data_IF_477941936789
#
_entry.id   IF_477941936789
#
_cell.length_a   1.000
_cell.length_b   1.000
_cell.length_c   1.000
_cell.angle_alpha   90.00
_cell.angle_beta   90.00
_cell.angle_gamma   90.00
#
_symmetry.space_group_name_H-M   'P 1'
#
loop_
_entity.id
_entity.type
_entity.pdbx_description
1 polymer ?
#
# COMPACT_ATOMS: atom_id res chain seq x y z
N UNK A 1 44.50 -97.38 -4.37
CA UNK A 1 43.59 -96.18 -4.04
C UNK A 1 44.25 -94.77 -4.23
N UNK A 2 44.53 -94.26 -4.85
CA UNK A 2 44.90 -92.66 -5.11
C UNK A 2 44.11 -91.53 -4.07
N UNK A 3 44.91 -91.14 -3.57
CA UNK A 3 43.95 -90.01 -2.51
C UNK A 3 43.56 -89.18 -3.41
N UNK A 4 42.15 -88.96 -3.74
CA UNK A 4 41.79 -87.61 -4.72
C UNK A 4 42.06 -86.39 -3.96
N UNK A 5 42.58 -85.53 -4.61
CA UNK A 5 43.22 -84.19 -4.16
C UNK A 5 41.86 -83.06 -4.42
N UNK A 6 41.60 -82.92 -3.36
CA UNK A 6 40.37 -81.88 -3.29
C UNK A 6 40.59 -80.94 -4.26
N UNK A 7 39.78 -80.68 -5.32
CA UNK A 7 39.33 -79.80 -5.80
C UNK A 7 39.96 -78.50 -5.65
N UNK A 8 40.37 -77.74 -6.53
CA UNK A 8 40.85 -76.22 -5.82
C UNK A 8 39.83 -75.05 -5.29
N UNK A 9 38.41 -75.56 -6.09
CA UNK A 9 37.78 -74.93 -5.63
C UNK A 9 36.62 -75.67 -4.13
N UNK A 10 36.83 -76.70 -3.65
CA UNK A 10 36.68 -77.33 -2.70
C UNK A 10 37.63 -76.91 -1.50
N UNK A 11 39.18 -76.83 -2.20
CA UNK A 11 39.86 -76.41 -0.72
C UNK A 11 39.08 -74.56 -0.85
N UNK A 12 39.48 -74.00 -1.86
CA UNK A 12 38.99 -72.60 -1.49
C UNK A 12 37.55 -72.23 -0.41
N UNK A 13 36.43 -73.25 -1.04
CA UNK A 13 35.48 -73.14 0.22
C UNK A 13 35.36 -73.44 1.36
N UNK A 14 36.60 -74.78 1.59
CA UNK A 14 37.02 -74.93 2.95
C UNK A 14 37.63 -73.66 3.75
N UNK A 15 38.03 -73.07 2.79
CA UNK A 15 39.54 -71.55 3.61
C UNK A 15 38.16 -70.73 3.41
N UNK A 16 37.07 -70.54 2.64
CA UNK A 16 36.10 -69.54 2.59
C UNK A 16 35.31 -69.85 3.92
N UNK A 17 34.79 -71.00 4.26
CA UNK A 17 34.10 -71.77 5.60
C UNK A 17 34.90 -70.59 6.53
N UNK A 18 36.04 -71.64 6.83
CA UNK A 18 36.99 -71.05 8.39
C UNK A 18 36.76 -69.93 8.14
N UNK A 19 37.00 -68.67 7.55
CA UNK A 19 37.55 -67.41 7.63
C UNK A 19 35.94 -66.85 7.84
N UNK A 20 35.29 -67.18 7.94
CA UNK A 20 33.51 -66.79 7.79
C UNK A 20 33.33 -66.83 9.59
N UNK A 21 33.70 -68.29 9.71
CA UNK A 21 33.82 -68.66 11.34
C UNK A 21 34.51 -67.87 12.09
N UNK A 22 35.92 -67.43 11.89
CA UNK A 22 36.82 -66.47 12.83
C UNK A 22 36.29 -65.12 12.53
N UNK A 23 35.30 -64.54 11.45
CA UNK A 23 35.24 -63.63 11.07
C UNK A 23 33.95 -63.20 12.40
N UNK A 24 33.08 -64.07 12.82
CA UNK A 24 31.94 -64.84 13.37
C UNK A 24 32.22 -64.27 14.77
N UNK A 25 33.49 -64.44 15.48
CA UNK A 25 34.08 -64.39 16.64
C UNK A 25 34.82 -63.41 16.89
N UNK A 26 35.18 -62.97 15.60
CA UNK A 26 36.24 -61.38 16.05
C UNK A 26 34.92 -60.70 17.16
N UNK A 27 36.14 -60.19 18.15
CA UNK A 27 35.33 -58.78 19.42
C UNK A 27 35.71 -57.65 18.14
N UNK A 28 34.36 -56.28 18.97
CA UNK A 28 34.66 -55.32 18.18
C UNK A 28 36.33 -54.82 17.94
N UNK A 29 36.87 -54.51 18.77
CA UNK A 29 38.03 -54.23 19.17
C UNK A 29 39.19 -55.04 18.12
N UNK A 30 38.92 -56.37 17.36
CA UNK A 30 39.71 -57.08 16.51
C UNK A 30 39.13 -56.57 15.33
N UNK A 31 38.07 -56.59 14.88
CA UNK A 31 37.41 -56.03 13.86
C UNK A 31 37.51 -54.70 13.47
N UNK A 32 37.67 -53.80 14.20
CA UNK A 32 38.12 -52.21 13.95
C UNK A 32 39.63 -52.21 13.78
N UNK A 33 40.39 -52.95 14.21
CA UNK A 33 41.84 -53.39 13.63
C UNK A 33 42.21 -53.96 12.44
N UNK A 34 41.12 -54.85 11.84
CA UNK A 34 41.41 -55.29 10.57
C UNK A 34 41.01 -54.78 9.08
N UNK A 35 39.63 -53.67 10.07
CA UNK A 35 39.23 -52.67 9.13
C UNK A 35 40.32 -51.53 8.85
N UNK A 36 40.74 -51.33 9.74
CA UNK A 36 41.94 -50.17 10.21
C UNK A 36 43.40 -50.89 9.43
N UNK A 37 43.70 -51.64 9.34
CA UNK A 37 44.68 -52.59 8.28
C UNK A 37 44.29 -52.40 6.94
N UNK A 38 43.41 -52.93 6.41
CA UNK A 38 42.18 -52.76 5.48
C UNK A 38 42.35 -51.22 4.89
N UNK A 39 42.12 -50.31 5.67
CA UNK A 39 41.59 -48.85 4.80
C UNK A 39 43.34 -48.63 4.43
N UNK A 40 43.93 -48.86 5.65
CA UNK A 40 45.71 -48.41 5.02
C UNK A 40 46.14 -48.76 3.95
N UNK A 41 45.79 -50.21 3.93
CA UNK A 41 46.18 -50.69 2.44
C UNK A 41 45.62 -50.37 1.60
N UNK A 42 44.14 -50.27 1.36
CA UNK A 42 43.79 -49.68 0.05
C UNK A 42 44.03 -47.66 0.12
N UNK A 43 44.26 -46.92 1.26
CA UNK A 43 44.87 -45.86 0.57
C UNK A 43 46.06 -45.45 0.13
N UNK A 44 47.07 -46.66 0.63
CA UNK A 44 48.27 -47.03 -0.22
C UNK A 44 48.24 -46.93 -1.58
N UNK A 45 47.27 -48.20 -1.89
CA UNK A 45 47.55 -48.65 -2.85
C UNK A 45 46.83 -47.52 -4.37
N UNK A 46 45.75 -47.10 -3.44
CA UNK A 46 44.96 -45.64 -4.19
C UNK A 46 46.21 -44.50 -4.28
N UNK A 47 47.10 -44.11 -3.93
CA UNK A 47 47.65 -43.27 -3.85
C UNK A 47 49.16 -43.84 -4.19
N UNK A 48 49.57 -44.65 -4.70
CA UNK A 48 50.30 -44.80 -6.14
C UNK A 48 50.07 -45.56 -7.31
N UNK A 49 48.60 -45.07 -7.59
CA UNK A 49 47.51 -45.62 -8.68
C UNK A 49 47.61 -44.67 -9.72
N UNK A 50 48.21 -45.10 -10.57
CA UNK A 50 47.81 -44.50 -12.20
C UNK A 50 47.04 -43.44 -12.62
N UNK A 51 47.11 -42.33 -13.58
CA UNK A 51 45.68 -42.08 -14.18
C UNK A 51 44.89 -43.14 -14.71
N UNK A 52 45.24 -44.06 -15.80
CA UNK A 52 44.48 -45.06 -16.17
C UNK A 52 43.91 -46.15 -15.54
N UNK A 53 44.60 -45.96 -14.23
CA UNK A 53 44.03 -47.47 -13.44
C UNK A 53 42.71 -46.62 -12.43
N UNK A 54 43.26 -45.67 -11.93
CA UNK A 54 42.27 -44.56 -11.67
C UNK A 54 40.84 -44.55 -12.21
N UNK A 55 40.89 -44.40 -13.55
CA UNK A 55 39.88 -44.34 -14.31
C UNK A 55 39.22 -45.10 -15.10
N UNK A 56 39.88 -46.54 -14.57
CA UNK A 56 39.33 -47.99 -15.07
C UNK A 56 38.54 -48.27 -13.70
N UNK A 57 38.95 -48.07 -12.49
CA UNK A 57 38.25 -48.35 -10.99
C UNK A 57 37.03 -46.77 -10.86
N UNK A 58 37.32 -45.87 -11.46
CA UNK A 58 36.27 -45.05 -11.36
C UNK A 58 35.22 -45.58 -12.28
N UNK A 59 35.36 -46.12 -13.67
CA UNK A 59 34.50 -46.45 -14.44
C UNK A 59 33.95 -47.90 -13.82
N UNK A 60 34.51 -48.82 -13.31
CA UNK A 60 33.79 -49.96 -12.48
C UNK A 60 32.84 -49.61 -11.74
N UNK A 61 33.62 -48.84 -10.73
CA UNK A 61 32.26 -48.39 -9.84
C UNK A 61 31.47 -47.95 -9.92
N UNK A 62 31.48 -46.84 -11.20
CA UNK A 62 30.59 -46.28 -11.47
C UNK A 62 29.02 -46.97 -12.24
N UNK A 63 29.75 -48.09 -12.89
CA UNK A 63 29.24 -49.44 -13.46
C UNK A 63 28.17 -50.18 -12.20
N UNK A 64 28.95 -50.82 -11.51
CA UNK A 64 28.32 -51.05 -9.83
C UNK A 64 27.85 -50.41 -9.75
N UNK A 65 27.65 -49.14 -9.55
CA UNK A 65 26.30 -47.97 -8.76
C UNK A 65 25.59 -48.04 -9.43
N UNK A 66 25.81 -47.63 -10.99
CA UNK A 66 24.33 -47.77 -11.93
C UNK A 66 23.95 -49.33 -11.85
N UNK A 67 24.28 -50.46 -11.71
CA UNK A 67 23.57 -51.66 -11.61
C UNK A 67 22.55 -51.73 -10.54
N UNK A 68 23.28 -51.23 -9.24
CA UNK A 68 22.94 -51.38 -7.88
C UNK A 68 21.19 -50.73 -7.92
N UNK A 69 21.31 -49.13 -8.87
CA UNK A 69 20.71 -48.36 -8.69
C UNK A 69 19.17 -48.94 -9.95
N UNK A 70 19.82 -49.48 -10.69
CA UNK A 70 18.76 -50.31 -11.91
C UNK A 70 17.63 -51.25 -10.93
N UNK A 71 18.24 -51.89 -10.39
CA UNK A 71 17.51 -52.95 -8.98
C UNK A 71 17.40 -52.56 -7.95
N UNK A 72 16.95 -50.94 -7.84
CA UNK A 72 16.51 -50.14 -6.29
C UNK A 72 15.07 -50.45 -6.67
N UNK A 73 14.34 -50.86 -5.66
CA UNK A 73 13.00 -50.87 -5.06
C UNK A 73 12.48 -49.28 -4.84
N UNK A 74 11.08 -49.24 -5.42
CA UNK A 74 10.65 -47.80 -5.22
C UNK A 74 10.56 -46.90 -3.97
N UNK A 75 10.63 -47.86 -2.74
CA UNK A 75 10.97 -46.87 -1.38
C UNK A 75 12.38 -47.33 -0.94
N UNK A 76 13.44 -48.67 -1.55
CA UNK A 76 14.92 -47.71 -1.24
C UNK A 76 15.05 -46.38 -2.26
N UNK A 77 14.97 -46.54 -2.79
CA UNK A 77 14.79 -45.02 -3.87
C UNK A 77 14.39 -43.65 -3.43
N UNK A 78 13.41 -44.19 -2.64
CA UNK A 78 12.53 -42.78 -1.79
C UNK A 78 13.51 -42.49 -0.68
N UNK A 79 14.11 -43.30 -0.16
CA UNK A 79 14.87 -43.22 0.95
C UNK A 79 16.05 -42.73 0.69
N UNK A 80 16.88 -43.06 -0.63
CA UNK A 80 18.12 -42.36 -0.66
C UNK A 80 17.79 -40.94 -1.30
N UNK A 81 16.85 -40.41 -1.93
CA UNK A 81 16.27 -39.41 -2.23
C UNK A 81 16.69 -38.46 -1.28
N UNK A 82 15.22 -39.09 -0.17
CA UNK A 82 15.46 -38.20 0.88
C UNK A 82 16.20 -38.06 1.68
N UNK A 83 17.76 -39.34 1.97
CA UNK A 83 18.95 -38.71 2.54
C UNK A 83 19.22 -37.65 1.69
N UNK A 84 19.77 -37.58 0.45
CA UNK A 84 20.21 -37.10 0.20
C UNK A 84 19.88 -35.71 -0.09
N UNK A 85 18.40 -35.20 -0.31
CA UNK A 85 18.02 -33.89 0.03
C UNK A 85 17.85 -33.43 1.70
N UNK A 86 18.03 -34.72 2.65
CA UNK A 86 18.78 -33.81 4.20
C UNK A 86 20.13 -33.67 3.94
N UNK A 87 21.28 -34.14 3.24
CA UNK A 87 22.12 -33.98 3.22
C UNK A 87 22.73 -32.46 2.35
N UNK A 88 22.00 -32.33 1.74
CA UNK A 88 21.74 -31.02 0.44
C UNK A 88 21.29 -30.25 1.78
N UNK A 89 20.66 -30.16 2.00
CA UNK A 89 19.90 -29.15 2.67
C UNK A 89 20.67 -28.86 3.77
N UNK A 90 21.48 -29.81 4.94
CA UNK A 90 22.19 -29.32 6.03
C UNK A 90 23.63 -28.59 5.32
N UNK A 91 23.90 -29.27 3.88
CA UNK A 91 25.18 -28.19 3.59
C UNK A 91 24.71 -26.97 3.10
N UNK A 92 23.73 -26.66 2.65
CA UNK A 92 22.91 -25.21 2.62
C UNK A 92 22.76 -24.44 3.48
N UNK A 93 22.45 -25.17 4.50
CA UNK A 93 21.96 -24.52 5.93
C UNK A 93 23.56 -23.79 6.12
N UNK A 94 24.55 -24.17 6.33
CA UNK A 94 26.06 -23.76 6.88
C UNK A 94 26.57 -23.12 5.62
N UNK A 95 26.36 -23.41 4.61
CA UNK A 95 26.15 -22.15 3.43
C UNK A 95 26.98 -20.84 3.34
N UNK A 96 27.91 -20.22 3.36
CA UNK A 96 28.51 -18.76 3.90
C UNK A 96 27.82 -17.66 2.73
N UNK A 97 28.08 -16.47 3.06
CA UNK A 97 27.33 -15.63 2.09
C UNK A 97 27.94 -15.63 0.58
N UNK A 98 29.49 -15.55 0.38
CA UNK A 98 30.05 -15.67 -0.65
C UNK A 98 29.80 -17.10 -1.17
N UNK A 99 30.14 -18.52 -0.69
CA UNK A 99 29.27 -19.62 -1.70
C UNK A 99 28.42 -19.64 -1.62
N UNK A 100 27.13 -19.15 -1.18
CA UNK A 100 25.95 -18.99 -1.38
C UNK A 100 25.73 -17.70 -2.85
N UNK A 101 26.94 -17.07 -2.74
CA UNK A 101 26.22 -15.91 -3.62
C UNK A 101 27.24 -16.73 -5.14
N UNK A 102 28.49 -17.82 -5.08
CA UNK A 102 28.71 -18.06 -6.10
C UNK A 102 28.14 -19.54 -6.68
N UNK A 103 27.08 -20.29 -5.50
CA UNK A 103 26.39 -21.44 -6.01
C UNK A 103 25.50 -20.69 -6.88
N UNK A 104 24.84 -19.70 -6.39
CA UNK A 104 23.80 -19.16 -7.14
C UNK A 104 23.90 -18.48 -8.66
N UNK A 105 25.29 -18.04 -8.55
CA UNK A 105 26.17 -17.62 -10.04
C UNK A 105 26.53 -18.35 -10.88
N UNK A 106 26.74 -19.80 -10.52
CA UNK A 106 27.07 -20.91 -11.18
C UNK A 106 25.57 -21.68 -11.73
N UNK A 107 24.70 -21.98 -10.71
CA UNK A 107 23.09 -21.85 -11.06
C UNK A 107 22.13 -21.25 -11.92
N UNK A 108 22.77 -20.10 -12.23
CA UNK A 108 21.98 -18.61 -12.99
C UNK A 108 23.18 -19.09 -14.41
N UNK A 109 24.36 -19.35 -14.64
CA UNK A 109 25.10 -19.69 -15.26
C UNK A 109 24.76 -20.68 -16.02
N UNK A 110 24.42 -21.42 -15.78
CA UNK A 110 23.73 -22.96 -16.00
C UNK A 110 22.36 -23.01 -16.68
N UNK A 111 21.49 -22.35 -15.49
CA UNK A 111 20.16 -22.01 -16.62
C UNK A 111 20.09 -20.78 -18.01
N UNK A 112 21.15 -19.75 -18.04
CA UNK A 112 21.04 -19.19 -18.83
C UNK A 112 21.83 -20.46 -20.34
N UNK A 113 22.55 -20.40 -19.97
CA UNK A 113 23.27 -21.91 -20.90
C UNK A 113 22.13 -22.66 -21.32
N UNK A 114 21.19 -23.33 -20.37
CA UNK A 114 20.19 -24.57 -20.74
C UNK A 114 19.38 -23.35 -21.87
N UNK A 115 18.67 -22.42 -21.32
CA UNK A 115 17.84 -21.51 -22.19
C UNK A 115 18.54 -21.00 -23.83
N UNK A 116 19.47 -21.22 -23.63
CA UNK A 116 20.55 -20.63 -25.51
C UNK A 116 20.25 -21.97 -26.10
N UNK A 117 20.15 -22.89 -25.43
CA UNK A 117 20.69 -24.07 -26.18
C UNK A 117 18.86 -24.37 -26.60
N UNK A 118 18.28 -23.88 -25.91
CA UNK A 118 16.88 -24.52 -25.68
C UNK A 118 15.85 -24.28 -27.25
N UNK A 119 15.14 -25.12 -27.84
CA UNK A 119 14.61 -25.39 -28.95
C UNK A 119 13.27 -24.24 -29.10
N UNK A 120 12.90 -23.81 -30.41
CA UNK A 120 11.60 -23.04 -30.10
C UNK A 120 10.14 -23.82 -29.60
N UNK A 121 10.52 -25.10 -29.65
CA UNK A 121 9.47 -26.04 -28.86
C UNK A 121 9.45 -25.71 -27.74
N UNK A 122 10.72 -26.40 -26.86
CA UNK A 122 10.57 -26.01 -25.56
C UNK A 122 10.84 -24.69 -25.26
N UNK A 123 10.70 -23.46 -25.77
CA UNK A 123 11.22 -22.20 -25.38
C UNK A 123 9.19 -21.79 -25.18
N UNK A 124 8.76 -22.84 -26.39
CA UNK A 124 6.85 -22.27 -26.15
C UNK A 124 5.97 -22.83 -25.33
N UNK A 125 6.69 -24.32 -24.86
CA UNK A 125 6.10 -25.03 -23.93
C UNK A 125 6.38 -24.33 -22.53
N UNK A 126 7.62 -24.12 -22.40
CA UNK A 126 7.97 -22.86 -21.10
C UNK A 126 7.21 -22.21 -20.72
N UNK A 127 7.20 -21.05 -21.54
CA UNK A 127 6.52 -19.86 -21.42
C UNK A 127 5.03 -20.09 -21.17
N UNK A 128 3.87 -20.96 -22.13
CA UNK A 128 3.12 -21.62 -21.92
C UNK A 128 2.57 -21.96 -20.47
N UNK A 129 3.53 -22.76 -19.91
CA UNK A 129 3.28 -23.41 -18.48
C UNK A 129 3.95 -22.18 -17.71
N UNK A 130 4.72 -21.12 -17.85
CA UNK A 130 4.88 -19.86 -17.17
C UNK A 130 3.56 -19.49 -16.79
N UNK A 131 3.09 -19.14 -17.68
CA UNK A 131 1.76 -18.37 -17.99
C UNK A 131 0.67 -18.52 -17.09
N UNK A 132 0.34 -20.18 -17.50
CA UNK A 132 -0.41 -20.96 -16.43
C UNK A 132 -0.77 -20.75 -15.45
N UNK A 133 0.92 -21.16 -15.07
CA UNK A 133 1.23 -20.79 -13.63
C UNK A 133 0.81 -19.39 -12.97
N UNK A 134 1.12 -18.61 -13.66
CA UNK A 134 0.86 -17.08 -13.44
C UNK A 134 -0.63 -16.73 -13.29
N UNK A 135 -1.75 -17.29 -14.60
CA UNK A 135 -2.60 -17.35 -14.61
C UNK A 135 -3.33 -17.65 -12.88
N UNK A 136 -3.09 -18.95 -12.45
CA UNK A 136 -3.67 -19.73 -11.73
C UNK A 136 -2.97 -18.84 -10.23
N UNK A 137 -1.98 -18.48 -10.33
CA UNK A 137 -1.71 -17.75 -9.01
C UNK A 137 -2.52 -16.31 -8.93
N UNK A 138 -2.96 -15.66 -9.94
CA UNK A 138 -3.81 -14.22 -10.08
C UNK A 138 -4.91 -14.73 -9.97
N UNK A 139 -5.98 -15.82 -10.53
CA UNK A 139 -7.19 -16.46 -9.97
C UNK A 139 -7.54 -16.53 -8.63
N UNK A 140 -6.48 -17.03 -7.69
CA UNK A 140 -6.92 -17.24 -6.43
C UNK A 140 -6.66 -16.39 -5.53
N UNK A 141 -5.87 -14.85 -6.45
CA UNK A 141 -5.15 -13.88 -5.48
C UNK A 141 -6.46 -13.04 -4.71
N UNK A 142 -6.25 -12.83 -3.48
CA UNK A 142 -7.13 -11.95 -2.73
C UNK A 142 -7.41 -10.55 -3.06
N UNK A 143 -8.50 -10.02 -2.98
CA UNK A 143 -8.65 -8.59 -3.39
C UNK A 143 -7.31 -7.30 -2.73
N UNK A 144 -6.46 -7.67 -1.34
CA UNK A 144 -5.42 -6.87 -0.85
C UNK A 144 -4.32 -7.28 -1.73
N UNK A 145 -3.88 -8.62 -1.98
CA UNK A 145 -2.43 -8.70 -2.93
C UNK A 145 -2.70 -8.34 -4.32
N UNK A 146 -4.20 -8.13 -4.52
CA UNK A 146 -4.80 -7.58 -6.03
C UNK A 146 -4.36 -6.21 -5.81
N UNK A 147 -4.67 -5.56 -5.27
CA UNK A 147 -4.33 -4.09 -4.73
C UNK A 147 -3.18 -3.86 -4.60
N UNK A 148 -2.43 -4.55 -3.93
CA UNK A 148 -0.89 -3.82 -3.83
C UNK A 148 -0.25 -4.64 -5.25
N UNK A 149 -0.62 -5.46 -5.56
CA UNK A 149 -0.09 -5.66 -7.16
C UNK A 149 0.04 -4.41 -8.25
N UNK A 150 -1.30 -4.37 -8.07
CA UNK A 150 -1.77 -3.68 -8.81
C UNK A 150 -0.99 -1.82 -8.33
N UNK A 151 -0.73 -1.54 -7.58
CA UNK A 151 -0.12 -0.17 -6.97
C UNK A 151 1.60 -0.23 -7.29
N UNK A 152 2.06 -1.38 -6.89
CA UNK A 152 3.48 -1.95 -7.23
C UNK A 152 3.86 -1.98 -8.99
N UNK A 153 2.86 -1.98 -9.59
CA UNK A 153 2.63 -2.17 -11.14
C UNK A 153 3.05 -0.36 -11.60
N UNK A 154 1.64 -0.10 -11.09
CA UNK A 154 1.41 1.56 -11.31
C UNK A 154 2.60 2.16 -11.39
N UNK A 155 3.54 2.00 -10.20
CA UNK A 155 4.73 2.70 -9.23
C UNK A 155 5.72 2.39 -10.21
N UNK A 156 6.11 0.82 -11.04
CA UNK A 156 7.05 0.38 -11.89
C UNK A 156 6.60 1.21 -13.20
N UNK A 157 5.69 0.79 -13.65
CA UNK A 157 5.46 1.48 -15.22
C UNK A 157 5.29 3.28 -14.96
N UNK A 158 5.72 4.01 -13.64
CA UNK A 158 5.90 5.39 -13.76
C UNK A 158 7.10 5.32 -13.54
N UNK A 159 7.81 4.64 -13.10
CA UNK A 159 8.97 4.85 -13.03
C UNK A 159 9.95 4.46 -14.18
N UNK A 160 9.45 3.90 -15.13
CA UNK A 160 9.81 3.33 -16.64
C UNK A 160 9.86 4.56 -16.96
N UNK A 161 8.62 5.11 -17.09
CA UNK A 161 8.58 6.50 -17.86
C UNK A 161 8.87 7.62 -17.16
N UNK A 162 9.39 8.01 -16.08
CA UNK A 162 10.33 8.20 -15.76
C UNK A 162 11.75 9.01 -16.29
N UNK A 163 12.66 7.82 -16.58
CA UNK A 163 13.60 7.37 -17.22
C UNK A 163 13.41 7.62 -18.55
N UNK A 164 12.41 7.72 -19.34
CA UNK A 164 11.95 7.24 -20.77
C UNK A 164 12.90 8.72 -21.63
N UNK A 165 13.67 8.06 -22.67
CA UNK A 165 14.10 8.96 -23.50
C UNK A 165 13.22 10.19 -24.28
N UNK A 166 14.03 11.31 -24.29
CA UNK A 166 12.43 11.72 -25.54
C UNK A 166 11.98 10.81 -26.67
N UNK A 167 13.09 10.35 -27.28
CA UNK A 167 12.47 9.46 -28.40
C UNK A 167 12.21 7.92 -28.10
N UNK A 168 12.26 7.46 -27.13
CA UNK A 168 11.35 6.21 -26.10
C UNK A 168 10.19 6.96 -26.31
N UNK A 169 9.99 8.00 -25.67
CA UNK A 169 8.71 8.61 -25.44
C UNK A 169 7.60 8.86 -26.54
N UNK A 170 8.23 9.53 -27.71
CA UNK A 170 7.57 9.81 -28.77
C UNK A 170 7.66 8.29 -29.45
N UNK A 171 8.54 7.56 -29.44
CA UNK A 171 7.77 5.69 -29.94
C UNK A 171 6.53 5.23 -29.36
N UNK A 172 6.43 5.70 -28.02
CA UNK A 172 5.29 5.10 -26.83
C UNK A 172 4.38 5.69 -27.51
N UNK A 173 4.04 6.78 -27.97
CA UNK A 173 2.95 7.82 -27.66
C UNK A 173 2.55 7.46 -29.15
N UNK A 174 3.22 7.49 -30.23
CA UNK A 174 2.84 7.42 -31.74
C UNK A 174 2.49 5.35 -31.73
N UNK A 175 3.20 4.46 -30.93
CA UNK A 175 2.79 3.00 -30.84
C UNK A 175 0.87 3.64 -30.35
N UNK A 176 0.89 3.99 -29.37
CA UNK A 176 -0.43 4.00 -28.76
C UNK A 176 -1.19 4.68 -29.47
N UNK A 177 -0.57 5.67 -30.19
CA UNK A 177 -1.71 6.31 -31.36
C UNK A 177 -2.20 5.21 -32.29
N UNK A 178 -1.41 4.94 -33.17
CA UNK A 178 -1.82 3.58 -33.98
C UNK A 178 -2.63 2.53 -33.43
N UNK A 179 -2.10 1.73 -32.04
CA UNK A 179 -3.18 0.76 -31.87
C UNK A 179 -4.76 1.87 -31.07
N UNK A 180 -4.79 3.00 -31.02
CA UNK A 180 -6.17 3.37 -30.92
C UNK A 180 -6.88 3.82 -32.39
N UNK A 181 -5.96 4.12 -33.58
CA UNK A 181 -6.91 3.70 -34.48
C UNK A 181 -7.29 2.58 -35.18
N UNK A 182 -6.00 1.83 -35.39
CA UNK A 182 -6.74 0.53 -35.32
C UNK A 182 -7.66 -0.08 -34.43
N UNK A 183 -7.81 -0.22 -33.48
CA UNK A 183 -8.99 -0.53 -32.82
C UNK A 183 -10.39 0.64 -33.04
N UNK A 184 -9.97 1.42 -33.63
CA UNK A 184 -11.31 2.41 -34.10
C UNK A 184 -11.96 2.20 -35.67
N UNK A 185 -10.82 1.76 -36.75
CA UNK A 185 -11.31 1.32 -37.90
C UNK A 185 -11.77 0.00 -37.47
N UNK A 186 -11.46 -1.26 -36.74
CA UNK A 186 -12.51 -1.82 -36.86
C UNK A 186 -13.84 -2.49 -35.95
N UNK A 187 -13.79 -0.96 -34.78
CA UNK A 187 -14.97 -1.37 -34.36
C UNK A 187 -16.43 -1.17 -35.20
N UNK A 188 -17.04 -2.02 -34.69
CA UNK A 188 -18.21 -2.57 -35.00
C UNK A 188 -19.24 -0.97 -34.63
N UNK A 189 -20.81 -0.66 -35.44
CA UNK A 189 -21.31 0.29 -35.24
C UNK A 189 -21.76 0.20 -33.70
N UNK A 190 -22.18 -0.71 -32.91
CA UNK A 190 -22.46 -1.09 -31.39
C UNK A 190 -21.66 -0.17 -30.86
N UNK A 191 -20.22 -1.46 -30.62
CA UNK A 191 -19.05 -0.74 -30.05
C UNK A 191 -18.64 0.55 -29.93
N UNK A 192 -18.46 1.30 -31.45
CA UNK A 192 -18.75 2.26 -31.63
C UNK A 192 -19.69 3.78 -30.67
N UNK A 193 -21.00 3.42 -31.07
CA UNK A 193 -22.25 3.59 -29.76
C UNK A 193 -21.77 3.61 -28.61
N UNK A 194 -21.49 2.68 -28.33
CA UNK A 194 -21.26 2.25 -26.97
C UNK A 194 -19.82 3.38 -26.11
N UNK A 195 -18.75 3.35 -27.41
CA UNK A 195 -17.69 4.45 -26.57
C UNK A 195 -17.85 6.04 -26.35
N UNK A 196 -18.90 6.18 -27.55
CA UNK A 196 -19.68 7.59 -27.86
C UNK A 196 -20.26 7.77 -26.42
N UNK A 197 -20.95 6.88 -26.24
CA UNK A 197 -21.76 6.79 -24.39
C UNK A 197 -21.17 7.33 -23.74
N UNK A 198 -20.10 6.83 -23.30
CA UNK A 198 -19.64 6.50 -22.29
C UNK A 198 -18.55 7.54 -22.24
N UNK A 199 -17.63 7.98 -23.72
CA UNK A 199 -17.22 9.50 -23.64
C UNK A 199 -18.13 10.78 -23.15
N UNK A 200 -19.71 10.51 -24.11
CA UNK A 200 -20.43 11.91 -23.31
C UNK A 200 -20.45 11.52 -21.81
N UNK A 201 -20.96 10.37 -21.21
CA UNK A 201 -20.86 10.43 -19.84
C UNK A 201 -19.66 10.64 -18.52
N UNK A 202 -18.69 10.32 -19.39
CA UNK A 202 -17.26 10.85 -18.73
C UNK A 202 -16.93 12.26 -18.90
N UNK A 203 -17.45 12.44 -20.11
CA UNK A 203 -17.47 14.30 -19.82
C UNK A 203 -18.54 14.59 -19.30
N UNK A 204 -19.81 13.98 -18.36
CA UNK A 204 -20.84 14.77 -18.22
C UNK A 204 -20.31 14.68 -16.65
N UNK A 205 -20.03 13.91 -15.04
CA UNK A 205 -19.22 13.31 -14.42
C UNK A 205 -17.86 14.06 -14.60
N UNK A 206 -17.44 14.47 -15.13
CA UNK A 206 -16.14 15.29 -15.24
C UNK A 206 -17.06 16.94 -15.02
N UNK A 207 -17.57 17.36 -15.97
CA UNK A 207 -18.49 18.60 -15.74
C UNK A 207 -18.66 18.43 -14.13
N UNK A 208 -19.82 17.52 -13.75
CA UNK A 208 -20.51 17.47 -12.45
C UNK A 208 -19.66 17.44 -11.11
N UNK A 209 -18.39 16.72 -11.48
CA UNK A 209 -17.24 16.79 -10.16
C UNK A 209 -16.43 18.22 -10.09
N UNK A 210 -16.76 19.06 -11.23
CA UNK A 210 -16.06 20.39 -11.66
C UNK A 210 -17.09 21.39 -11.06
N UNK A 211 -18.52 21.29 -11.12
CA UNK A 211 -19.73 22.15 -10.85
C UNK A 211 -19.88 22.03 -8.86
N UNK A 212 -19.37 20.50 -8.88
CA UNK A 212 -20.00 20.27 -7.35
C UNK A 212 -18.67 20.49 -6.56
N UNK A 213 -17.25 20.65 -7.17
CA UNK A 213 -16.09 21.18 -6.71
C UNK A 213 -16.39 22.61 -6.22
N UNK A 214 -16.73 23.73 -7.00
CA UNK A 214 -17.33 24.61 -6.86
C UNK A 214 -18.55 25.51 -5.66
N UNK A 215 -19.33 24.07 -5.98
CA UNK A 215 -20.38 24.42 -4.62
C UNK A 215 -20.54 23.86 -3.61
N UNK A 216 -19.32 23.13 -3.43
CA UNK A 216 -18.49 22.31 -2.23
C UNK A 216 -18.04 23.65 -1.59
N UNK A 217 -17.14 24.38 -1.89
CA UNK A 217 -16.37 25.58 -2.06
C UNK A 217 -17.42 26.56 -1.23
N UNK A 218 -18.69 26.98 -1.97
CA UNK A 218 -19.54 27.68 -1.62
C UNK A 218 -20.73 27.56 -0.66
N UNK A 219 -20.47 26.29 -0.18
CA UNK A 219 -21.53 25.57 1.45
C UNK A 219 -21.03 25.92 2.27
N UNK A 220 -20.82 26.51 3.10
CA UNK A 220 -19.99 26.75 4.64
C UNK A 220 -19.13 27.73 4.21
N UNK A 221 -18.34 28.36 3.11
CA UNK A 221 -16.96 29.09 3.42
C UNK A 221 -17.43 30.38 4.41
N UNK A 222 -18.77 30.43 5.04
CA UNK A 222 -19.03 31.39 5.87
C UNK A 222 -18.08 30.73 7.32
N UNK A 223 -17.60 29.82 7.19
CA UNK A 223 -17.46 29.02 8.53
C UNK A 223 -16.12 28.31 8.55
N UNK A 224 -15.84 28.55 7.16
CA UNK A 224 -14.47 28.07 6.82
C UNK A 224 -13.63 29.26 5.88
N UNK A 225 -13.02 30.26 6.37
CA UNK A 225 -12.40 30.87 5.23
C UNK A 225 -11.00 30.31 4.69
N UNK A 226 -10.98 30.25 3.70
CA UNK A 226 -9.53 29.81 2.83
C UNK A 226 -9.05 31.32 1.84
N UNK A 227 -7.58 31.42 2.34
CA UNK A 227 -6.97 32.90 1.88
C UNK A 227 -6.20 32.42 0.34
N UNK A 228 -6.76 31.51 0.02
CA UNK A 228 -6.08 31.52 -1.57
C UNK A 228 -7.47 31.17 -2.24
N UNK A 229 -8.66 31.76 -2.04
CA UNK A 229 -8.93 31.83 -2.65
C UNK A 229 -10.13 33.22 -2.45
N UNK A 230 -10.00 33.80 -4.21
CA UNK A 230 -10.18 35.29 -4.20
C UNK A 230 -11.59 35.30 -4.51
N UNK A 231 -12.44 35.53 -2.62
CA UNK A 231 -14.02 35.51 -2.64
C UNK A 231 -14.52 36.69 -3.48
N UNK A 232 -13.85 37.86 -3.86
CA UNK A 232 -14.17 38.66 -4.38
C UNK A 232 -14.72 38.45 -5.95
N UNK A 233 -14.03 37.78 -6.67
CA UNK A 233 -14.03 37.35 -8.02
C UNK A 233 -15.26 35.85 -8.39
N UNK A 234 -15.89 35.52 -7.14
CA UNK A 234 -16.85 34.43 -6.63
C UNK A 234 -17.96 35.29 -7.71
N UNK A 235 -18.87 35.22 -8.42
CA UNK A 235 -20.46 35.15 -8.82
C UNK A 235 -21.14 34.92 -8.28
N UNK A 236 -21.46 34.08 -7.19
CA UNK A 236 -22.41 33.47 -6.24
C UNK A 236 -22.32 33.96 -5.04
N UNK A 237 -21.53 35.09 -4.96
CA UNK A 237 -21.41 35.85 -3.54
C UNK A 237 -21.23 36.89 -3.72
N UNK A 238 -22.77 37.70 -4.50
CA UNK A 238 -22.87 39.14 -4.53
C UNK A 238 -23.51 40.10 -3.15
N UNK A 239 -22.95 40.01 -2.26
CA UNK A 239 -23.03 40.78 -0.75
C UNK A 239 -23.54 42.32 -1.48
N UNK A 240 -24.26 42.63 -1.95
CA UNK A 240 -24.16 43.66 -1.96
C UNK A 240 -24.41 45.35 -0.83
N UNK A 241 -24.38 46.30 -1.28
CA UNK A 241 -24.49 47.35 -0.29
C UNK A 241 -25.04 47.47 1.40
N UNK A 242 -24.54 48.03 2.26
CA UNK A 242 -25.89 47.78 3.37
C UNK A 242 -25.92 49.56 3.47
N UNK A 243 -27.43 49.41 2.39
CA UNK A 243 -28.48 50.85 2.26
C UNK A 243 -29.16 50.75 2.59
N UNK A 244 -29.75 49.42 2.93
CA UNK A 244 -31.50 49.55 3.39
C UNK A 244 -30.91 50.19 5.76
N UNK A 245 -32.41 50.71 5.74
CA UNK A 245 -32.41 51.07 6.79
C UNK A 245 -33.99 50.31 7.03
N UNK A 246 -33.65 50.12 8.72
CA UNK A 246 -34.40 48.76 9.39
C UNK A 246 -35.83 50.01 9.78
N UNK A 247 -36.89 49.51 9.44
CA UNK A 247 -37.74 49.67 9.68
C UNK A 247 -38.21 50.17 10.87
N UNK A 248 -37.33 49.04 12.22
CA UNK A 248 -38.35 49.79 13.48
C UNK A 248 -37.15 49.89 14.14
N UNK A 249 -35.42 49.98 13.90
CA UNK A 249 -34.79 50.43 14.91
C UNK A 249 -33.57 51.33 13.93
N UNK A 250 -33.80 51.46 12.98
CA UNK A 250 -33.29 52.82 11.87
C UNK A 250 -31.63 52.13 11.52
N UNK A 251 -31.03 50.89 11.89
CA UNK A 251 -30.07 50.57 11.40
C UNK A 251 -29.77 50.32 9.89
N UNK A 252 -28.49 50.58 9.49
CA UNK A 252 -28.29 50.50 8.35
C UNK A 252 -28.36 48.51 8.22
N UNK A 253 -28.84 47.91 7.27
CA UNK A 253 -28.74 46.54 7.05
C UNK A 253 -28.88 46.52 5.69
N UNK A 254 -28.12 44.99 5.67
CA UNK A 254 -28.34 43.95 3.89
C UNK A 254 -29.34 43.93 3.25
N UNK A 255 -29.63 44.18 1.83
CA UNK A 255 -30.88 44.38 1.42
C UNK A 255 -31.88 42.97 1.61
N UNK A 256 -30.98 41.84 1.66
CA UNK A 256 -31.37 40.23 2.44
C UNK A 256 -31.24 40.06 2.84
N UNK A 257 -30.74 41.15 4.26
CA UNK A 257 -31.08 40.60 5.83
C UNK A 257 -32.47 40.28 6.00
N UNK A 258 -31.98 39.17 7.00
CA UNK A 258 -33.76 39.14 7.61
C UNK A 258 -34.00 40.07 8.60
N UNK A 259 -35.43 40.71 8.44
CA UNK A 259 -36.20 41.77 9.67
C UNK A 259 -35.61 40.87 11.23
N UNK A 260 -35.03 41.43 11.89
CA UNK A 260 -35.11 40.84 13.19
C UNK A 260 -33.46 40.64 13.51
N UNK A 261 -32.58 41.12 12.82
CA UNK A 261 -31.37 40.68 12.94
C UNK A 261 -30.61 41.60 13.61
N UNK A 262 -31.18 42.75 13.57
CA UNK A 262 -30.75 44.49 14.32
C UNK A 262 -31.62 44.75 15.23
N UNK A 263 -32.58 44.07 15.50
CA UNK A 263 -33.70 44.73 16.57
C UNK A 263 -34.21 43.55 16.86
N UNK A 264 -34.86 43.39 17.90
CA UNK A 264 -35.97 42.25 18.39
C UNK A 264 -37.47 43.97 18.69
N UNK A 265 -37.48 43.84 17.80
CA UNK A 265 -39.03 44.57 17.16
C UNK A 265 -38.73 45.93 17.85
N UNK A 266 -37.96 46.75 17.77
CA UNK A 266 -37.55 48.19 17.57
C UNK A 266 -36.62 47.99 18.86
N UNK A 267 -36.49 47.50 20.06
CA UNK A 267 -35.31 47.76 21.15
C UNK A 267 -34.31 47.12 20.26
N UNK A 268 -33.10 48.17 20.28
CA UNK A 268 -31.48 47.91 19.94
C UNK A 268 -31.36 46.87 21.06
N UNK A 269 -30.51 45.88 20.01
CA UNK A 269 -30.20 44.55 21.05
C UNK A 269 -28.62 45.24 21.71
N UNK A 270 -29.36 45.23 23.27
CA UNK A 270 -28.64 45.63 24.30
C UNK A 270 -27.67 44.05 24.40
N UNK A 271 -26.77 44.27 24.59
CA UNK A 271 -25.49 43.51 24.95
C UNK A 271 -25.59 42.76 26.63
N UNK A 272 -26.37 43.94 27.86
CA UNK A 272 -26.07 43.47 28.84
C UNK A 272 -27.06 42.95 29.11
N UNK A 273 -28.56 42.67 28.29
CA UNK A 273 -29.85 42.36 28.82
C UNK A 273 -29.85 40.57 27.96
N UNK A 274 -28.75 40.28 27.44
CA UNK A 274 -28.83 38.85 27.06
C UNK A 274 -28.51 38.06 28.00
N UNK A 275 -29.63 37.31 28.41
CA UNK A 275 -29.74 36.30 29.46
C UNK A 275 -28.37 34.87 29.19
N UNK A 276 -28.19 34.36 28.17
CA UNK A 276 -27.58 34.03 28.01
C UNK A 276 -25.63 33.88 28.14
N UNK A 277 -25.41 35.51 28.20
CA UNK A 277 -24.34 36.15 28.32
C UNK A 277 -24.22 36.23 29.23
N UNK A 278 -25.38 36.76 30.51
CA UNK A 278 -25.48 37.32 31.85
C UNK A 278 -24.79 35.41 32.53
N UNK A 279 -25.64 34.59 32.16
CA UNK A 279 -25.34 33.01 32.88
C UNK A 279 -23.51 32.84 32.44
N UNK A 280 -23.45 32.89 31.30
CA UNK A 280 -22.09 32.54 30.91
C UNK A 280 -21.12 33.12 31.71
N UNK A 281 -21.04 34.54 32.10
CA UNK A 281 -20.21 35.40 32.84
C UNK A 281 -20.76 35.25 34.29
N UNK A 282 -21.75 34.21 34.87
CA UNK A 282 -21.78 34.82 35.94
C UNK A 282 -21.60 32.64 36.62
N UNK A 283 -21.18 32.36 35.39
CA UNK A 283 -20.58 30.98 36.05
C UNK A 283 -19.26 30.75 36.17
N UNK A 284 -18.49 31.76 35.84
CA UNK A 284 -17.03 32.04 35.64
C UNK A 284 -16.97 33.18 36.76
N UNK A 285 -17.18 32.55 37.92
CA UNK A 285 -17.20 33.42 39.22
C UNK A 285 -16.01 34.30 39.56
N UNK A 286 -15.37 34.72 38.68
CA UNK A 286 -14.01 35.63 38.38
C UNK A 286 -13.77 36.71 37.61
N UNK A 287 -15.08 37.04 37.05
CA UNK A 287 -15.36 38.36 36.31
C UNK A 287 -15.70 39.40 36.71
N UNK A 288 -15.62 40.87 37.42
CA UNK A 288 -16.01 41.96 37.65
C UNK A 288 -17.39 42.41 36.41
N UNK A 289 -18.50 42.23 35.77
CA UNK A 289 -18.89 42.93 35.04
C UNK A 289 -19.01 43.97 34.82
N UNK A 290 -18.17 44.59 35.61
CA UNK A 290 -18.36 46.22 35.45
C UNK A 290 -16.64 46.78 35.20
N UNK A 291 -15.73 45.81 34.96
CA UNK A 291 -14.53 45.91 34.66
C UNK A 291 -13.89 45.64 32.95
N UNK A 292 -15.33 44.93 32.30
CA UNK A 292 -15.32 44.33 30.93
C UNK A 292 -16.05 45.76 30.17
N UNK A 293 -15.30 46.50 29.51
CA UNK A 293 -15.83 47.14 28.62
C UNK A 293 -16.89 47.18 28.28
N UNK A 294 -17.24 48.40 26.89
CA UNK A 294 -18.93 48.51 26.10
C UNK A 294 -18.78 47.04 25.68
N UNK A 295 -20.03 46.40 26.10
CA UNK A 295 -20.81 45.50 25.48
C UNK A 295 -21.26 45.79 24.17
N UNK A 296 -21.31 45.27 22.97
CA UNK A 296 -21.29 45.15 21.71
C UNK A 296 -21.86 44.25 20.95
N UNK A 297 -23.32 43.72 20.60
CA UNK A 297 -23.80 42.83 19.91
C UNK A 297 -23.61 43.56 18.23
N UNK A 298 -22.55 42.55 17.33
CA UNK A 298 -22.61 42.63 15.92
C UNK A 298 -23.42 42.11 15.48
N UNK A 299 -24.43 42.62 14.46
CA UNK A 299 -25.34 42.40 13.49
C UNK A 299 -24.49 41.27 13.32
N UNK A 300 -25.78 39.84 13.24
CA UNK A 300 -25.06 38.45 12.62
C UNK A 300 -25.23 38.84 11.00
N UNK A 301 -24.05 38.96 10.28
CA UNK A 301 -23.42 39.13 8.81
C UNK A 301 -23.63 38.17 7.93
N UNK A 302 -24.53 36.84 8.37
CA UNK A 302 -24.86 35.57 7.94
C UNK A 302 -26.18 35.33 7.33
N UNK A 303 -26.99 35.54 6.51
CA UNK A 303 -28.22 34.56 6.48
C UNK A 303 -27.67 32.54 6.61
N UNK A 304 -27.99 31.92 7.64
CA UNK A 304 -27.65 30.62 8.07
C UNK A 304 -26.98 30.85 9.04
N UNK A 305 -26.28 32.17 9.63
CA UNK A 305 -26.16 31.62 11.05
C UNK A 305 -26.88 30.94 12.27
N UNK A 306 -26.18 30.56 13.06
CA UNK A 306 -26.93 29.80 14.26
C UNK A 306 -28.36 30.69 15.04
N UNK A 307 -28.13 31.97 14.79
CA UNK A 307 -29.14 33.07 15.10
C UNK A 307 -30.39 32.88 13.88
N UNK A 308 -29.82 32.94 12.40
CA UNK A 308 -30.74 32.79 11.71
C UNK A 308 -31.61 31.66 11.38
N UNK A 309 -30.60 30.58 11.90
CA UNK A 309 -31.54 28.97 12.09
C UNK A 309 -32.75 29.02 12.95
N UNK A 310 -32.35 29.51 14.24
CA UNK A 310 -33.53 29.39 15.33
C UNK A 310 -34.56 30.13 15.33
N UNK A 311 -34.41 31.44 14.52
CA UNK A 311 -35.94 31.83 14.29
C UNK A 311 -36.84 31.35 13.67
N UNK A 312 -36.28 30.57 12.12
CA UNK A 312 -36.92 29.85 11.67
C UNK A 312 -37.08 28.70 11.56
N UNK A 313 -38.32 28.10 12.79
CA UNK A 313 -38.94 26.39 12.24
C UNK A 313 -39.80 26.51 11.94
N UNK A 314 -39.62 26.23 10.35
CA UNK A 314 -41.01 25.43 9.50
C UNK A 314 -40.82 25.83 8.05
N UNK A 315 -39.93 24.56 7.58
CA UNK A 315 -40.85 24.01 6.67
C UNK A 315 -39.79 22.63 6.33
N UNK A 316 -39.97 21.46 6.96
CA UNK A 316 -39.72 20.36 6.53
C UNK A 316 -38.33 19.69 6.45
N UNK A 317 -38.27 18.95 6.89
CA UNK A 317 -37.11 17.59 7.00
C UNK A 317 -35.91 17.77 6.83
N UNK A 318 -34.82 18.00 7.65
CA UNK A 318 -33.83 16.82 8.03
C UNK A 318 -32.51 17.38 8.70
N UNK A 319 -32.65 16.47 10.21
CA UNK A 319 -31.46 16.53 10.38
C UNK A 319 -31.63 16.39 12.41
N UNK A 320 -31.49 15.41 13.26
CA UNK A 320 -31.96 15.46 14.49
C UNK A 320 -30.75 15.55 15.47
N UNK A 321 -29.35 16.29 15.29
CA UNK A 321 -28.00 15.95 15.40
C UNK A 321 -27.39 18.03 15.03
N UNK A 322 -28.64 19.27 16.03
CA UNK A 322 -27.82 20.15 16.53
C UNK A 322 -28.42 20.29 17.66
N UNK A 323 -28.76 20.13 18.83
CA UNK A 323 -29.14 20.08 20.10
C UNK A 323 -27.84 20.83 20.74
N UNK A 324 -27.34 22.03 20.33
CA UNK A 324 -26.17 22.71 21.15
C UNK A 324 -26.41 23.86 20.81
N UNK A 325 -27.60 24.87 21.07
CA UNK A 325 -27.20 26.52 21.13
C UNK A 325 -26.58 27.18 21.78
N UNK A 326 -25.17 27.35 21.15
CA UNK A 326 -24.08 28.34 21.52
C UNK A 326 -24.15 29.61 20.39
N UNK A 327 -24.55 30.25 20.93
CA UNK A 327 -24.71 31.67 20.40
C UNK A 327 -23.10 32.06 20.25
N UNK A 328 -22.92 32.97 19.10
CA UNK A 328 -21.47 33.44 19.00
C UNK A 328 -21.96 34.61 19.73
N UNK A 329 -21.38 35.43 20.67
CA UNK A 329 -20.78 37.06 21.25
C UNK A 329 -19.64 37.44 21.10
N UNK A 330 -18.99 38.22 20.21
CA UNK A 330 -18.35 38.28 20.14
C UNK A 330 -17.89 39.52 21.02
N UNK A 331 -16.91 40.04 21.74
CA UNK A 331 -16.67 41.08 23.08
C UNK A 331 -15.64 41.70 22.65
N UNK A 332 -15.02 42.90 22.16
CA UNK A 332 -14.63 43.65 22.31
C UNK A 332 -14.29 44.73 23.03
N UNK A 333 -12.71 44.53 24.19
CA UNK A 333 -12.39 45.51 24.75
C UNK A 333 -11.58 46.66 24.67
N UNK A 334 -11.72 47.76 24.33
CA UNK A 334 -10.87 49.02 24.85
C UNK A 334 -11.05 49.63 25.74
N UNK A 335 -10.61 50.37 26.49
CA UNK A 335 -10.43 51.84 26.93
C UNK A 335 -8.99 52.07 26.58
N UNK A 336 -7.71 51.89 27.54
CA UNK A 336 -6.55 52.03 27.52
C UNK A 336 -5.84 51.37 27.43
N UNK A 337 -4.78 50.99 26.81
CA UNK A 337 -3.00 50.59 27.03
C UNK A 337 -3.01 48.83 27.87
N UNK A 338 -3.97 48.59 28.42
CA UNK A 338 -3.71 47.01 29.38
C UNK A 338 -4.50 45.81 28.86
N UNK A 339 -3.45 45.01 28.03
CA UNK A 339 -3.42 43.69 27.24
C UNK A 339 -4.22 42.58 28.58
N UNK A 340 -4.91 42.18 28.16
CA UNK A 340 -6.03 41.51 28.36
C UNK A 340 -5.01 39.81 28.24
N UNK A 341 -4.19 39.05 28.81
CA UNK A 341 -3.00 37.82 28.54
C UNK A 341 -3.81 36.80 28.38
N UNK A 342 -5.28 36.69 28.71
CA UNK A 342 -5.95 35.49 28.64
C UNK A 342 -7.03 35.68 27.41
N UNK A 343 -7.33 35.39 25.98
CA UNK A 343 -8.49 34.86 25.41
C UNK A 343 -9.15 33.92 26.26
N UNK A 344 -10.53 34.34 26.43
CA UNK A 344 -11.75 33.39 27.31
C UNK A 344 -12.06 32.68 25.71
N UNK A 345 -11.58 31.89 25.40
CA UNK A 345 -12.18 31.08 24.34
C UNK A 345 -12.69 29.99 24.58
N UNK A 346 -14.55 29.90 24.69
CA UNK A 346 -15.02 28.87 24.50
C UNK A 346 -14.92 27.80 23.04
N UNK A 347 -13.62 27.70 23.09
CA UNK A 347 -13.24 26.24 22.41
C UNK A 347 -12.93 26.43 20.55
N UNK A 348 -11.56 26.87 20.15
CA UNK A 348 -11.50 25.69 18.54
C UNK A 348 -11.16 27.30 17.64
N UNK A 349 -10.45 27.86 17.52
CA UNK A 349 -9.95 28.51 15.66
C UNK A 349 -10.85 28.90 14.78
N UNK A 350 -10.72 30.14 15.76
CA UNK A 350 -11.27 31.51 14.02
C UNK A 350 -10.53 32.65 15.02
N UNK A 351 -9.41 32.93 14.00
CA UNK A 351 -9.13 34.19 13.39
C UNK A 351 -9.91 35.11 13.17
N UNK A 352 -10.78 36.22 13.37
CA UNK A 352 -11.14 37.03 12.56
C UNK A 352 -10.40 38.25 12.45
N UNK A 353 -9.31 38.52 11.17
CA UNK A 353 -8.73 39.94 10.89
C UNK A 353 -10.05 40.88 10.78
N UNK A 354 -9.80 41.88 11.76
CA UNK A 354 -10.83 43.09 11.33
C UNK A 354 -10.32 43.75 10.39
N UNK A 355 -10.79 44.10 8.70
CA UNK A 355 -10.45 45.21 7.92
C UNK A 355 -11.00 46.07 8.30
N UNK A 356 -10.29 47.17 8.14
CA UNK A 356 -10.68 48.96 8.63
C UNK A 356 -12.19 49.29 8.14
N UNK A 357 -13.12 49.23 9.39
CA UNK A 357 -14.44 50.26 8.92
C UNK A 357 -14.18 51.50 9.26
N UNK A 358 -13.93 52.56 8.19
CA UNK A 358 -14.01 54.08 8.77
C UNK A 358 -15.16 54.02 8.01
N UNK A 359 -16.10 54.88 9.15
CA UNK A 359 -17.47 55.08 9.04
C UNK A 359 -18.02 55.71 10.01
N UNK A 360 -17.77 56.80 10.45
CA UNK A 360 -18.71 57.61 11.40
C UNK A 360 -19.75 57.40 12.10
N UNK A 361 -19.18 57.20 13.66
CA UNK A 361 -20.18 57.20 14.62
C UNK A 361 -20.96 58.50 14.78
N UNK A 362 -22.02 58.45 14.21
CA UNK A 362 -23.38 59.07 14.87
C UNK A 362 -24.47 58.67 14.42
#
# INVERSE_FOLDING_TARGET
MPKRSRSQLSRNSSQARASKIRRNEESSSETENRLSIHRQYVAQSRARESSTERSQRLAEQNMRTAQIRARESSLQRSQRLAEQNVRTSRVRARESSLERSERLADQNLRTSQARARESSLERSQRLAQQNLRTSQVRARESSLKRSQRLTEQNLRTSHVHARESSTQRLQRLEEQNIRNIQSRTRESSSERFQRLQDQRERQQTSRARSRNQVLAHSNRSAFRYDPQIDYAQQSSVQIGDMNKICPKCSAKKWVDETNGMCCASGKRLRAEEYIHLRDALNQDGNVDPSNIGQRVILPSSFTGSPRYLHEKPRRDDLCPKLRETRLICHIYVQPNGLKLKRNYYLISDLSIVMTSFQGCFI
#
